data_IF_401575992768
#
_entry.id   IF_401575992768
#
_cell.length_a   1.000
_cell.length_b   1.000
_cell.length_c   1.000
_cell.angle_alpha   90.00
_cell.angle_beta   90.00
_cell.angle_gamma   90.00
#
_symmetry.space_group_name_H-M   'P 1'
#
loop_
_entity.id
_entity.type
_entity.pdbx_description
1 polymer ?
#
# COMPACT_ATOMS: atom_id res chain seq x y z
N UNK A 1 4.98 -7.73 7.95
CA UNK A 1 5.57 -7.13 6.18
C UNK A 1 4.60 -6.42 5.78
N UNK A 2 3.72 -7.84 5.47
CA UNK A 2 2.11 -7.58 4.98
C UNK A 2 1.17 -6.65 5.36
N UNK A 3 1.15 -6.58 6.45
CA UNK A 3 0.27 -5.92 7.55
C UNK A 3 0.80 -4.48 7.78
N UNK A 4 2.05 -4.18 6.83
CA UNK A 4 2.57 -2.72 7.16
C UNK A 4 2.08 -2.10 5.79
N UNK A 5 2.28 -2.65 4.60
CA UNK A 5 1.77 -2.21 3.10
C UNK A 5 0.29 -2.51 2.80
N UNK A 6 -0.19 -3.05 4.03
CA UNK A 6 -1.81 -2.90 3.89
C UNK A 6 -2.42 -1.57 4.47
N UNK A 7 -1.59 -1.51 5.78
CA UNK A 7 -1.81 -0.13 6.31
C UNK A 7 -1.48 1.24 5.35
N UNK A 8 -0.69 0.76 4.35
CA UNK A 8 0.11 2.16 3.73
C UNK A 8 -1.43 1.95 2.81
N UNK A 9 -1.68 1.26 2.03
CA UNK A 9 -3.22 1.46 1.14
C UNK A 9 -3.96 1.56 1.35
N UNK A 10 -4.55 1.83 2.56
CA UNK A 10 -5.25 2.44 3.63
C UNK A 10 -5.05 3.70 3.26
N UNK A 11 -3.97 4.10 4.16
CA UNK A 11 -3.45 5.38 4.35
C UNK A 11 -3.86 6.16 2.65
N UNK A 12 -3.22 5.81 1.61
CA UNK A 12 -3.45 6.15 0.51
C UNK A 12 -4.73 6.55 -0.48
N UNK A 13 -5.58 5.59 -0.20
CA UNK A 13 -6.78 5.77 0.29
C UNK A 13 -7.54 6.74 0.66
N UNK A 14 -7.06 6.48 2.05
CA UNK A 14 -7.87 7.67 2.70
C UNK A 14 -7.10 9.35 2.33
N UNK A 15 -5.96 9.62 1.91
CA UNK A 15 -6.05 10.54 1.04
C UNK A 15 -6.36 10.81 -0.32
N UNK A 16 -6.54 9.64 -0.90
CA UNK A 16 -7.35 9.35 -2.16
C UNK A 16 -8.38 10.43 -2.45
N UNK A 17 -9.31 10.30 -1.10
CA UNK A 17 -10.59 10.47 -0.87
C UNK A 17 -10.93 11.96 -0.56
N UNK A 18 -9.54 12.35 0.54
CA UNK A 18 -9.58 13.80 0.82
C UNK A 18 -9.43 14.75 -0.35
N UNK A 19 -8.30 14.24 -1.02
CA UNK A 19 -7.81 15.14 -2.65
C UNK A 19 -9.62 15.24 -2.91
N UNK A 20 -9.91 14.26 -3.40
CA UNK A 20 -11.54 14.12 -4.46
C UNK A 20 -12.93 15.04 -3.43
N UNK A 21 -12.61 15.11 -1.83
CA UNK A 21 -13.46 16.23 -0.96
C UNK A 21 -13.20 17.27 -1.39
N UNK A 22 -12.04 17.89 -1.70
CA UNK A 22 -11.33 19.23 -1.51
C UNK A 22 -11.92 19.93 -3.12
N UNK A 23 -13.30 20.07 -2.78
CA UNK A 23 -13.37 20.84 -4.32
C UNK A 23 -13.92 22.58 -4.40
N UNK A 24 -13.78 23.13 -5.49
CA UNK A 24 -14.17 24.62 -5.40
C UNK A 24 -15.78 24.91 -4.68
N UNK A 25 -16.53 23.62 -4.66
CA UNK A 25 -17.88 23.22 -4.09
C UNK A 25 -17.98 23.64 -2.35
N UNK A 26 -16.42 23.02 -2.20
CA UNK A 26 -16.32 23.48 -0.67
C UNK A 26 -15.57 24.44 -0.25
N UNK A 27 -15.33 25.11 -1.36
CA UNK A 27 -14.70 26.78 -0.51
C UNK A 27 -15.41 27.96 -0.10
N UNK A 28 -16.68 27.57 0.29
CA UNK A 28 -17.39 28.50 1.12
C UNK A 28 -18.42 27.50 2.10
N UNK A 29 -17.72 26.14 2.30
CA UNK A 29 -18.04 25.51 3.51
C UNK A 29 -16.67 25.46 4.86
N UNK A 30 -17.10 26.28 6.03
CA UNK A 30 -16.29 26.25 6.89
C UNK A 30 -15.93 25.01 7.62
N UNK A 31 -15.17 24.72 6.30
CA UNK A 31 -14.06 23.54 7.22
C UNK A 31 -12.95 24.25 8.33
N UNK A 32 -13.09 23.40 9.72
CA UNK A 32 -12.50 24.24 10.63
C UNK A 32 -10.84 23.56 10.70
N UNK A 33 -10.66 24.51 9.71
CA UNK A 33 -8.66 24.48 9.20
C UNK A 33 -8.62 25.43 9.94
N UNK A 34 -7.46 24.89 10.93
CA UNK A 34 -6.59 26.37 11.98
C UNK A 34 -6.16 27.06 11.01
N UNK A 35 -6.60 28.44 11.94
CA UNK A 35 -6.19 29.42 11.08
C UNK A 35 -5.29 30.38 9.95
N UNK A 36 -4.12 29.76 10.38
CA UNK A 36 -2.66 29.93 9.63
C UNK A 36 -2.58 29.11 8.50
N UNK A 37 -3.55 28.43 7.56
CA UNK A 37 -3.04 28.31 6.44
C UNK A 37 -3.90 28.85 5.29
N UNK A 38 -3.55 29.54 4.47
CA UNK A 38 -4.23 30.02 3.07
C UNK A 38 -4.39 28.98 2.20
N UNK A 39 -5.73 28.58 2.51
CA UNK A 39 -6.08 27.52 1.55
C UNK A 39 -6.44 27.74 0.25
N UNK A 40 -5.51 27.05 -0.61
CA UNK A 40 -5.65 26.81 -2.19
C UNK A 40 -6.53 25.55 -2.38
N UNK A 41 -7.83 25.92 -3.16
CA UNK A 41 -8.73 24.50 -3.32
C UNK A 41 -8.01 24.09 -4.63
N UNK A 42 -7.53 24.38 -5.60
CA UNK A 42 -7.10 23.55 -6.49
C UNK A 42 -5.75 23.28 -6.37
N UNK A 43 -4.85 23.50 -5.49
CA UNK A 43 -3.20 22.91 -5.06
C UNK A 43 -3.05 22.34 -3.66
N UNK A 44 -2.78 20.72 -3.66
CA UNK A 44 -2.48 19.94 -2.69
C UNK A 44 -1.32 20.00 -2.53
N UNK A 45 -0.80 19.91 -0.99
CA UNK A 45 1.05 19.71 -0.72
C UNK A 45 0.65 17.92 -0.26
N UNK A 46 1.78 17.52 -1.53
CA UNK A 46 1.86 16.00 -1.25
C UNK A 46 3.02 15.63 -0.88
N UNK A 47 3.15 14.48 0.49
CA UNK A 47 4.25 14.43 0.39
C UNK A 47 4.37 13.28 -0.55
N UNK A 48 5.50 13.27 -0.51
CA UNK A 48 6.46 12.21 -1.32
C UNK A 48 7.13 11.06 -0.76
N UNK A 49 7.68 11.33 0.38
CA UNK A 49 8.95 10.92 1.41
C UNK A 49 9.71 11.54 1.50
N UNK A 50 10.57 11.00 2.50
CA UNK A 50 11.93 11.76 2.64
C UNK A 50 11.78 12.94 3.33
N UNK A 51 10.53 13.11 4.51
CA UNK A 51 10.69 14.90 4.71
C UNK A 51 10.60 15.97 3.46
N UNK A 52 9.69 15.26 2.29
CA UNK A 52 9.98 16.70 1.08
C UNK A 52 8.69 16.60 0.68
N UNK A 53 7.61 17.88 0.82
CA UNK A 53 6.42 18.21 0.12
C UNK A 53 6.23 18.84 -1.40
N UNK A 54 5.61 18.47 -2.25
CA UNK A 54 5.25 18.85 -3.22
C UNK A 54 4.06 19.74 -3.15
N UNK A 55 3.84 20.68 -3.48
CA UNK A 55 2.60 21.34 -4.46
C UNK A 55 2.26 20.97 -5.69
N UNK A 56 1.31 19.99 -5.95
CA UNK A 56 0.64 19.37 -6.67
C UNK A 56 -0.55 19.82 -7.18
N UNK A 57 -1.25 19.62 -8.48
CA UNK A 57 -2.65 19.84 -9.07
C UNK A 57 -3.45 19.04 -8.09
N UNK A 58 -4.33 19.06 -8.37
CA UNK A 58 -5.56 18.52 -7.27
C UNK A 58 -5.50 16.99 -8.80
N UNK A 59 -5.86 16.98 -9.82
CA UNK A 59 -5.73 16.01 -11.03
C UNK A 59 -3.91 15.43 -11.04
N UNK A 60 -3.19 15.73 -10.72
CA UNK A 60 -1.80 15.08 -10.79
C UNK A 60 -1.96 14.35 -9.31
N UNK A 61 -1.82 14.99 -7.97
CA UNK A 61 -2.47 14.42 -6.81
C UNK A 61 -2.90 13.25 -7.03
N UNK A 62 -3.97 13.35 -7.32
CA UNK A 62 -5.00 12.22 -7.37
C UNK A 62 -5.11 10.97 -8.24
N UNK A 63 -3.78 11.52 -9.64
CA UNK A 63 -2.86 9.87 -10.26
C UNK A 63 -2.09 9.56 -9.33
N UNK A 64 -1.08 10.73 -8.66
CA UNK A 64 0.04 9.91 -7.76
C UNK A 64 -0.48 9.03 -6.84
N UNK A 65 -1.59 9.61 -5.66
CA UNK A 65 -2.30 8.47 -5.10
C UNK A 65 -2.66 7.14 -5.74
N UNK A 66 -3.26 7.11 -7.06
CA UNK A 66 -3.61 6.17 -7.93
C UNK A 66 -2.71 4.87 -8.29
N UNK A 67 -1.19 6.17 -8.34
CA UNK A 67 0.13 5.02 -9.09
C UNK A 67 0.44 4.63 -7.53
N UNK A 68 0.12 4.86 -6.96
CA UNK A 68 0.89 4.63 -5.41
C UNK A 68 0.23 3.16 -4.78
N UNK A 69 -1.25 3.53 -4.65
CA UNK A 69 -1.81 2.31 -4.89
C UNK A 69 -1.90 1.17 -5.18
N UNK A 70 -1.43 1.40 -6.56
CA UNK A 70 -1.57 0.35 -7.68
C UNK A 70 -0.21 -1.00 -7.37
N UNK A 71 0.82 0.50 -7.50
CA UNK A 71 2.26 0.42 -7.05
C UNK A 71 2.44 -0.96 -5.59
N UNK A 72 1.62 0.22 -4.64
CA UNK A 72 1.82 -1.02 -2.98
C UNK A 72 0.85 -2.55 -3.22
N UNK A 73 -0.03 -2.58 -4.30
CA UNK A 73 -1.39 -3.80 -4.03
C UNK A 73 0.04 -4.57 -5.27
N UNK A 74 0.44 -4.20 -6.56
CA UNK A 74 1.37 -5.27 -6.77
C UNK A 74 2.37 -5.79 -6.27
N UNK A 75 2.98 -5.52 -5.27
CA UNK A 75 4.11 -5.84 -4.38
C UNK A 75 3.38 -6.76 -3.72
N UNK A 76 2.24 -6.39 -3.11
CA UNK A 76 1.22 -7.21 -2.13
C UNK A 76 1.29 -8.89 -2.83
N UNK A 77 0.71 -8.42 -3.86
CA UNK A 77 0.40 -10.26 -4.77
C UNK A 77 1.67 -10.85 -4.75
N UNK A 78 2.78 -10.01 -5.05
CA UNK A 78 4.15 -10.81 -5.57
C UNK A 78 4.49 -11.31 -4.04
N UNK A 79 4.74 -10.83 -3.23
CA UNK A 79 5.18 -10.59 -1.61
C UNK A 79 3.98 -12.35 -1.18
N UNK A 80 3.03 -12.36 -1.65
CA UNK A 80 1.89 -13.51 -1.31
C UNK A 80 2.00 -14.44 -2.10
N UNK A 81 2.41 -14.41 -3.35
CA UNK A 81 2.54 -15.41 -4.50
C UNK A 81 3.81 -16.12 -4.26
N UNK A 82 5.00 -15.57 -3.33
CA UNK A 82 6.21 -15.36 -3.07
C UNK A 82 6.12 -16.26 -1.78
N UNK A 83 5.35 -15.96 -0.92
CA UNK A 83 4.79 -16.75 0.42
C UNK A 83 4.26 -17.96 0.47
N UNK A 84 3.32 -18.57 -0.29
CA UNK A 84 2.71 -19.15 -1.02
C UNK A 84 3.86 -20.06 -1.88
N UNK A 85 4.31 -20.03 -2.25
CA UNK A 85 5.45 -20.89 -2.99
C UNK A 85 6.68 -21.23 -2.24
N UNK A 86 6.93 -20.61 -1.07
CA UNK A 86 7.51 -21.04 0.05
C UNK A 86 7.04 -21.49 0.93
N UNK A 87 5.94 -21.86 1.38
CA UNK A 87 4.85 -22.72 2.24
C UNK A 87 4.76 -24.08 1.17
N UNK A 88 4.40 -24.53 -0.18
CA UNK A 88 4.29 -25.46 -0.78
C UNK A 88 5.99 -26.18 -0.97
N UNK A 89 6.60 -25.61 -1.21
CA UNK A 89 8.24 -25.94 -0.89
C UNK A 89 8.61 -26.69 0.44
N UNK A 90 8.22 -26.02 1.45
CA UNK A 90 8.22 -26.41 3.06
C UNK A 90 7.62 -28.03 3.15
N UNK A 91 5.98 -27.98 2.30
CA UNK A 91 5.39 -29.18 2.68
C UNK A 91 6.43 -29.88 1.77
N UNK A 92 6.23 -29.95 0.51
CA UNK A 92 6.64 -31.16 -0.57
C UNK A 92 8.27 -31.82 0.19
N UNK A 93 9.29 -30.52 0.66
CA UNK A 93 10.81 -31.04 1.22
C UNK A 93 10.43 -31.69 2.53
N UNK A 94 9.08 -31.16 3.35
CA UNK A 94 8.90 -32.52 4.35
C UNK A 94 7.90 -34.13 4.00
N UNK A 95 7.17 -34.12 3.27
CA UNK A 95 7.20 -34.87 2.58
C UNK A 95 8.24 -36.02 2.21
N UNK A 96 8.85 -35.65 0.87
CA UNK A 96 10.08 -36.07 0.82
C UNK A 96 10.98 -36.61 1.82
N UNK A 97 11.52 -36.26 2.49
CA UNK A 97 11.84 -36.32 4.21
C UNK A 97 11.42 -37.77 4.87
N UNK A 98 9.85 -37.51 5.35
CA UNK A 98 9.30 -38.64 5.51
C UNK A 98 9.36 -39.61 5.18
N UNK A 99 9.21 -39.39 3.50
CA UNK A 99 9.34 -40.73 2.89
C UNK A 99 10.76 -41.73 2.95
N UNK A 100 12.35 -40.67 2.81
CA UNK A 100 13.20 -41.11 3.21
C UNK A 100 13.62 -41.85 4.15
N UNK A 101 12.95 -41.54 5.06
CA UNK A 101 13.01 -41.75 6.71
C UNK A 101 12.67 -42.77 6.71
N UNK A 102 11.58 -43.15 6.42
CA UNK A 102 11.05 -44.49 6.57
C UNK A 102 11.38 -45.17 5.30
N UNK A 103 11.82 -44.94 4.48
CA UNK A 103 13.11 -46.10 3.08
C UNK A 103 13.90 -46.58 3.62
N UNK A 104 14.87 -45.67 4.81
CA UNK A 104 16.42 -45.99 5.28
C UNK A 104 15.41 -46.80 6.52
N UNK A 105 14.74 -47.07 7.00
CA UNK A 105 13.78 -47.83 8.16
C UNK A 105 14.02 -49.32 7.43
N UNK A 106 13.28 -49.44 6.37
CA UNK A 106 13.38 -50.40 5.57
C UNK A 106 14.39 -51.11 5.08
N UNK A 107 15.19 -50.43 4.75
CA UNK A 107 16.57 -50.59 4.21
C UNK A 107 17.61 -50.84 5.02
N UNK A 108 17.49 -50.91 6.37
CA UNK A 108 18.16 -51.42 7.84
C UNK A 108 18.05 -53.00 8.67
#
# INVERSE_FOLDING_TARGET
MFGQLKLAQTRFQGCLESVQRIGPENQEKVSLLPLTSSFDPEKVIVDVGTGYFVEKSRADAKKHYEDKIAYVTKNMEQLQDTIHRKQDNVRVVGEVMQVKALQQRENA
#
